data_IF_428722109615
#
_entry.id   IF_428722109615
#
_cell.length_a   1.000
_cell.length_b   1.000
_cell.length_c   1.000
_cell.angle_alpha   90.00
_cell.angle_beta   90.00
_cell.angle_gamma   90.00
#
_symmetry.space_group_name_H-M   'P 1'
#
loop_
_entity.id
_entity.type
_entity.pdbx_description
1 polymer ?
#
# COMPACT_ATOMS: atom_id res chain seq x y z
N UNK A 1 -8.42 10.75 -4.55
CA UNK A 1 -8.18 9.15 -3.99
C UNK A 1 -8.53 8.67 -5.18
N UNK A 2 -7.02 7.83 -5.30
CA UNK A 2 -7.27 6.46 -6.26
C UNK A 2 -7.86 5.14 -5.49
N UNK A 3 -9.15 5.28 -6.01
CA UNK A 3 -10.12 4.09 -5.51
C UNK A 3 -9.80 2.95 -5.59
N UNK A 4 -9.29 2.62 -6.98
CA UNK A 4 -8.31 1.27 -6.92
C UNK A 4 -6.93 1.14 -6.62
N UNK A 5 -6.48 2.00 -5.65
CA UNK A 5 -4.99 2.02 -4.96
C UNK A 5 -5.79 1.68 -3.56
N UNK A 6 -7.13 2.13 -2.89
CA UNK A 6 -7.49 1.79 -2.07
C UNK A 6 -7.89 0.33 -1.75
N UNK A 7 -8.89 -0.13 -2.82
CA UNK A 7 -9.39 -1.31 -3.26
C UNK A 7 -8.26 -2.52 -3.11
N UNK A 8 -7.22 -2.55 -3.69
CA UNK A 8 -6.36 -3.41 -3.58
C UNK A 8 -5.43 -3.62 -2.23
N UNK A 9 -5.45 -2.19 -1.73
CA UNK A 9 -4.83 -2.17 -0.08
C UNK A 9 -5.60 -2.96 0.88
N UNK A 10 -7.08 -2.79 0.55
CA UNK A 10 -8.04 -3.22 1.60
C UNK A 10 -7.86 -4.33 1.67
N UNK A 11 -7.96 -4.98 0.38
CA UNK A 11 -7.68 -6.58 0.00
C UNK A 11 -6.23 -6.95 0.72
N UNK A 12 -5.29 -6.51 0.46
CA UNK A 12 -3.90 -7.06 0.85
C UNK A 12 -3.96 -7.10 2.84
N UNK A 13 -4.65 -6.03 3.29
CA UNK A 13 -5.01 -6.19 4.68
C UNK A 13 -6.10 -6.90 5.23
N UNK A 14 -7.26 -7.41 4.56
CA UNK A 14 -7.81 -8.11 4.45
C UNK A 14 -7.26 -10.00 4.69
N UNK A 15 -6.61 -10.39 3.43
CA UNK A 15 -5.45 -11.47 3.44
C UNK A 15 -4.57 -11.36 4.44
N UNK A 16 -3.73 -10.43 4.63
CA UNK A 16 -2.97 -10.27 6.01
C UNK A 16 -3.53 -10.93 7.15
N UNK A 17 -5.07 -9.82 7.23
CA UNK A 17 -5.35 -10.68 8.73
C UNK A 17 -6.14 -11.97 9.12
N UNK A 18 -6.17 -12.73 7.66
CA UNK A 18 -6.76 -14.03 7.62
C UNK A 18 -5.23 -15.20 7.64
N UNK A 19 -4.17 -14.30 7.59
CA UNK A 19 -2.87 -15.11 8.13
C UNK A 19 -2.36 -15.76 6.66
N UNK A 20 -2.67 -15.41 5.89
CA UNK A 20 -2.30 -15.24 4.35
C UNK A 20 -0.76 -15.12 3.79
N UNK A 21 -0.09 -15.18 3.30
CA UNK A 21 1.04 -14.92 2.58
C UNK A 21 0.84 -13.76 1.31
N UNK A 22 1.84 -13.54 1.28
CA UNK A 22 2.04 -11.77 0.14
C UNK A 22 1.92 -12.39 -1.05
N UNK A 23 2.32 -13.89 -1.25
CA UNK A 23 2.28 -14.36 -2.84
C UNK A 23 0.77 -15.11 -3.03
N UNK A 24 0.04 -15.46 -1.84
CA UNK A 24 -1.37 -16.04 -1.87
C UNK A 24 -2.22 -14.24 -2.32
N UNK A 25 -1.85 -13.62 -1.22
CA UNK A 25 -2.80 -12.54 -1.48
C UNK A 25 -2.67 -11.67 -2.73
N UNK A 26 -1.14 -12.06 -3.45
CA UNK A 26 -1.27 -11.50 -4.97
C UNK A 26 -2.27 -12.36 -5.52
N UNK A 27 -2.23 -14.00 -5.92
CA UNK A 27 -2.68 -14.60 -6.75
C UNK A 27 -4.30 -14.17 -6.57
N UNK A 28 -4.93 -13.65 -5.44
CA UNK A 28 -6.48 -13.53 -5.04
C UNK A 28 -6.15 -12.15 -5.65
N UNK A 29 -5.27 -11.46 -6.03
CA UNK A 29 -5.65 -9.68 -6.61
C UNK A 29 -5.40 -10.10 -8.06
N UNK A 30 -5.03 -10.90 -8.67
CA UNK A 30 -4.67 -11.29 -9.87
C UNK A 30 -6.13 -11.97 -10.28
N UNK A 31 -6.75 -12.74 -9.79
CA UNK A 31 -7.76 -13.55 -10.20
C UNK A 31 -8.99 -12.65 -10.12
N UNK A 32 -9.38 -11.84 -8.97
CA UNK A 32 -10.63 -10.56 -8.46
C UNK A 32 -10.45 -9.47 -9.39
N UNK A 33 -8.84 -8.81 -9.72
CA UNK A 33 -9.08 -7.33 -10.48
C UNK A 33 -7.92 -7.44 -11.97
N UNK A 34 -7.39 -8.53 -11.83
CA UNK A 34 -6.33 -8.84 -13.90
C UNK A 34 -5.53 -7.45 -13.38
N UNK A 35 -5.65 -6.91 -15.14
CA UNK A 35 -4.65 -5.63 -15.41
C UNK A 35 -5.01 -4.83 -14.08
N UNK A 36 -5.68 -4.70 -12.76
CA UNK A 36 -5.83 -3.57 -11.72
C UNK A 36 -4.78 -4.01 -10.57
N UNK A 37 -4.18 -5.83 -10.78
CA UNK A 37 -3.66 -6.02 -9.73
C UNK A 37 -2.30 -5.13 -9.42
N UNK A 38 -1.79 -4.93 -7.99
CA UNK A 38 -0.41 -4.48 -7.77
C UNK A 38 0.34 -5.20 -8.00
N UNK A 39 1.77 -4.96 -8.71
CA UNK A 39 2.88 -5.29 -8.45
C UNK A 39 2.96 -6.36 -7.69
N UNK A 40 3.97 -7.40 -7.62
CA UNK A 40 4.63 -8.22 -6.59
C UNK A 40 5.29 -7.62 -6.11
N UNK A 41 6.47 -6.39 -6.15
CA UNK A 41 6.87 -5.74 -5.07
C UNK A 41 5.70 -4.82 -4.04
N UNK A 42 4.64 -4.26 -4.73
CA UNK A 42 4.25 -3.59 -4.04
C UNK A 42 3.12 -4.40 -2.98
N UNK A 43 2.93 -5.57 -3.33
CA UNK A 43 2.13 -6.50 -2.29
C UNK A 43 3.21 -6.63 -0.95
N UNK A 44 4.29 -7.09 -1.49
CA UNK A 44 5.67 -7.47 -0.59
C UNK A 44 5.65 -6.37 0.41
N UNK A 45 5.89 -5.14 0.04
CA UNK A 45 5.98 -3.45 0.53
C UNK A 45 4.98 -3.46 1.35
N UNK A 46 3.49 -3.68 1.18
CA UNK A 46 2.56 -3.81 2.02
C UNK A 46 2.29 -5.12 3.34
N UNK A 47 2.90 -6.25 3.17
CA UNK A 47 2.89 -7.08 3.77
C UNK A 47 3.80 -6.67 4.96
N UNK A 48 5.22 -5.98 4.10
CA UNK A 48 6.15 -5.64 5.54
C UNK A 48 5.43 -3.93 6.49
N UNK A 49 4.82 -3.60 6.09
CA UNK A 49 4.39 -2.17 6.50
C UNK A 49 3.47 -3.06 7.69
N UNK A 50 2.97 -4.18 6.89
CA UNK A 50 1.32 -4.66 8.11
C UNK A 50 2.44 -5.77 9.18
N UNK A 51 3.02 -5.98 8.88
CA UNK A 51 4.17 -6.71 9.72
C UNK A 51 4.75 -5.97 11.05
N UNK A 52 5.39 -4.61 10.61
CA UNK A 52 5.33 -3.60 11.13
C UNK A 52 4.18 -2.93 12.22
N UNK A 53 3.33 -3.69 11.93
CA UNK A 53 1.95 -2.30 12.55
C UNK A 53 0.87 -1.46 11.90
N UNK A 54 1.81 -0.48 10.47
CA UNK A 54 1.27 0.29 10.23
C UNK A 54 0.06 -0.37 8.99
N UNK A 55 -0.79 -1.00 9.81
CA UNK A 55 -2.38 -1.26 8.94
C UNK A 55 -3.11 -0.27 8.52
N UNK A 56 -2.92 1.25 8.83
CA UNK A 56 -3.48 2.29 8.05
C UNK A 56 -3.05 2.48 6.24
N UNK A 57 -4.07 2.89 5.82
CA UNK A 57 -4.39 2.80 4.62
C UNK A 57 -4.37 3.93 3.51
N UNK A 58 -4.81 4.31 5.24
CA UNK A 58 -4.35 6.24 4.26
C UNK A 58 -2.79 6.55 4.03
N UNK A 59 -2.58 7.01 2.77
CA UNK A 59 -1.56 7.46 2.67
C UNK A 59 -1.60 8.80 3.48
N UNK A 60 0.30 9.09 4.18
CA UNK A 60 0.60 9.85 5.46
C UNK A 60 0.11 11.19 4.23
N UNK A 61 0.42 12.42 4.60
CA UNK A 61 0.70 13.36 3.65
C UNK A 61 2.07 13.51 3.38
N UNK A 62 2.13 13.65 2.14
CA UNK A 62 3.65 13.70 1.81
C UNK A 62 3.97 14.48 2.18
N UNK A 63 4.90 14.92 2.99
CA UNK A 63 5.45 16.05 3.93
C UNK A 63 6.44 16.51 2.46
N UNK A 64 6.08 17.69 1.78
CA UNK A 64 6.69 18.36 0.52
C UNK A 64 8.24 18.60 0.72
N UNK A 65 8.63 19.16 0.49
CA UNK A 65 10.22 19.37 0.45
C UNK A 65 10.35 20.72 1.59
N UNK A 66 11.04 20.76 2.29
CA UNK A 66 10.89 21.68 3.73
C UNK A 66 11.00 22.96 2.75
N UNK A 67 10.09 24.25 2.72
CA UNK A 67 10.47 25.45 2.04
C UNK A 67 11.76 26.12 2.40
N UNK A 68 12.74 25.93 1.73
CA UNK A 68 14.07 26.49 1.22
C UNK A 68 13.69 28.57 1.92
N UNK A 69 13.88 28.31 2.89
CA UNK A 69 13.90 30.06 3.25
C UNK A 69 14.91 30.50 2.69
N UNK A 70 14.79 31.56 1.83
CA UNK A 70 15.70 32.44 0.78
C UNK A 70 16.19 33.13 1.85
N UNK A 71 17.27 33.35 2.36
CA UNK A 71 17.90 34.21 3.22
C UNK A 71 17.45 35.77 2.87
N UNK A 72 16.85 36.02 4.11
CA UNK A 72 16.82 37.59 4.57
C UNK A 72 18.07 38.39 3.92
N UNK A 73 18.10 39.62 3.43
CA UNK A 73 19.20 40.61 3.04
C UNK A 73 19.35 41.21 4.42
#
# INVERSE_FOLDING_TARGET
MDLKKKVYQANLLLQYRRGSTADEARRFLLDSMDDQAPSRATCFIWYRRFRNGEESLDEAPRIGRPPTQKGAP
#
